data_IF_510194480387
#
_entry.id   IF_510194480387
#
_cell.length_a   1.000
_cell.length_b   1.000
_cell.length_c   1.000
_cell.angle_alpha   90.00
_cell.angle_beta   90.00
_cell.angle_gamma   90.00
#
_symmetry.space_group_name_H-M   'P 1'
#
loop_
_entity.id
_entity.type
_entity.pdbx_description
1 polymer ?
#
# COMPACT_ATOMS: atom_id res chain seq x y z
N UNK A 1 -9.16 48.54 -116.93
CA UNK A 1 -10.11 49.08 -116.00
C UNK A 1 -9.78 50.23 -116.11
N UNK A 2 -11.23 51.11 -115.87
CA UNK A 2 -11.38 52.46 -115.67
C UNK A 2 -10.39 53.27 -114.66
N UNK A 3 -10.45 55.00 -114.23
CA UNK A 3 -9.67 55.69 -113.42
C UNK A 3 -10.43 54.69 -112.09
N UNK A 4 -11.28 54.71 -112.44
CA UNK A 4 -12.68 55.07 -110.91
C UNK A 4 -11.89 53.52 -110.40
N UNK A 5 -12.04 52.62 -110.64
CA UNK A 5 -11.47 50.91 -110.04
C UNK A 5 -10.42 51.05 -110.06
N UNK A 6 -9.50 51.29 -110.69
CA UNK A 6 -7.74 51.52 -110.48
C UNK A 6 -7.72 52.21 -108.96
N UNK A 7 -8.06 53.12 -109.05
CA UNK A 7 -8.10 54.08 -107.40
C UNK A 7 -8.35 53.37 -106.39
N UNK A 8 -9.73 52.42 -106.68
CA UNK A 8 -10.06 51.66 -105.66
C UNK A 8 -8.84 50.56 -105.52
N UNK A 9 -8.30 50.07 -106.54
CA UNK A 9 -7.49 48.99 -105.75
C UNK A 9 -6.19 49.60 -105.14
N UNK A 10 -5.67 50.33 -105.56
CA UNK A 10 -4.14 50.82 -104.84
C UNK A 10 -4.75 51.32 -103.37
N UNK A 11 -5.56 51.93 -102.58
CA UNK A 11 -5.93 52.86 -101.60
C UNK A 11 -6.10 50.77 -101.04
N UNK A 12 -6.15 50.03 -101.30
CA UNK A 12 -6.23 47.97 -100.72
C UNK A 12 -4.68 48.05 -100.34
N UNK A 13 -3.86 48.54 -101.00
CA UNK A 13 -2.60 47.69 -100.96
C UNK A 13 -1.84 48.20 -99.83
N UNK A 14 -1.99 49.30 -99.73
CA UNK A 14 -1.41 49.90 -98.32
C UNK A 14 -1.96 49.04 -96.81
N UNK A 15 -3.26 48.88 -96.45
CA UNK A 15 -3.60 47.95 -95.36
C UNK A 15 -3.08 47.14 -95.12
N UNK A 16 -2.47 46.67 -96.70
CA UNK A 16 -1.68 45.28 -96.62
C UNK A 16 -0.40 44.84 -95.49
N UNK A 17 0.51 46.23 -95.91
CA UNK A 17 1.52 46.07 -95.34
C UNK A 17 1.69 46.77 -93.73
N UNK A 18 0.25 47.17 -93.65
CA UNK A 18 0.34 47.94 -92.63
C UNK A 18 -0.02 46.68 -91.32
N UNK A 19 -0.69 45.29 -92.03
CA UNK A 19 -1.30 43.90 -90.97
C UNK A 19 0.08 43.26 -90.44
N UNK A 20 1.18 44.02 -91.24
CA UNK A 20 2.74 42.76 -91.10
C UNK A 20 2.29 41.37 -90.62
N UNK A 21 2.36 40.60 -92.08
CA UNK A 21 1.44 39.45 -92.54
C UNK A 21 2.78 38.39 -91.36
N UNK A 22 3.96 38.65 -91.45
CA UNK A 22 5.30 37.79 -90.70
C UNK A 22 4.89 37.67 -89.18
N UNK A 23 4.67 39.21 -89.07
CA UNK A 23 4.09 39.00 -87.17
C UNK A 23 2.71 38.22 -86.70
N UNK A 24 1.67 38.40 -87.82
CA UNK A 24 0.47 37.65 -87.64
C UNK A 24 0.81 36.08 -87.68
N UNK A 25 1.50 35.82 -88.58
CA UNK A 25 1.97 34.44 -88.67
C UNK A 25 2.92 33.62 -87.31
N UNK A 26 4.01 34.69 -87.18
CA UNK A 26 4.02 34.11 -85.60
C UNK A 26 3.52 34.20 -84.31
N UNK A 27 2.29 35.09 -84.50
CA UNK A 27 1.10 35.27 -83.59
C UNK A 27 0.37 33.27 -83.60
N UNK A 28 0.08 33.33 -84.87
CA UNK A 28 -0.53 32.03 -84.56
C UNK A 28 -0.41 31.08 -84.98
N UNK A 29 0.93 30.59 -85.35
CA UNK A 29 1.58 29.47 -85.08
C UNK A 29 2.59 29.45 -84.40
N UNK A 30 2.91 30.25 -82.95
CA UNK A 30 3.83 30.59 -81.93
C UNK A 30 4.56 28.61 -81.11
N UNK A 31 3.60 27.84 -81.72
CA UNK A 31 3.88 26.43 -80.62
C UNK A 31 4.54 25.53 -82.22
N UNK A 32 4.39 26.23 -83.22
CA UNK A 32 5.33 24.84 -84.32
C UNK A 32 6.53 25.10 -84.38
N UNK A 33 7.48 23.91 -84.34
CA UNK A 33 8.54 24.46 -84.44
C UNK A 33 9.25 24.70 -85.47
N UNK A 34 8.73 24.21 -86.62
CA UNK A 34 9.35 24.55 -88.33
C UNK A 34 8.00 24.99 -89.01
N UNK A 35 8.27 26.04 -89.41
CA UNK A 35 7.13 27.35 -90.02
C UNK A 35 7.28 26.59 -91.64
N UNK A 36 8.38 25.91 -91.86
CA UNK A 36 8.42 25.52 -94.01
C UNK A 36 7.59 23.94 -93.50
N UNK A 37 7.55 23.58 -92.45
CA UNK A 37 6.61 22.09 -93.04
C UNK A 37 5.30 22.40 -92.45
N UNK A 38 4.81 23.47 -92.29
CA UNK A 38 3.09 24.26 -92.08
C UNK A 38 2.73 23.87 -93.05
N UNK A 39 1.87 23.23 -93.89
CA UNK A 39 1.01 23.32 -95.06
C UNK A 39 -0.23 24.32 -94.80
N UNK A 40 -0.83 25.32 -95.32
CA UNK A 40 -1.90 25.56 -95.67
C UNK A 40 -2.54 26.18 -96.71
N UNK A 41 -3.95 25.57 -96.85
CA UNK A 41 -3.73 25.11 -98.51
C UNK A 41 -2.92 24.35 -99.24
N UNK A 42 -2.37 25.62 -100.33
CA UNK A 42 -1.42 24.93 -101.42
C UNK A 42 0.22 25.38 -101.10
N UNK A 43 0.26 26.00 -99.90
CA UNK A 43 1.12 26.74 -99.25
C UNK A 43 2.02 26.63 -97.76
N UNK A 44 2.90 26.55 -97.90
CA UNK A 44 3.51 26.11 -96.77
C UNK A 44 3.04 27.85 -96.03
N UNK A 45 3.54 28.12 -94.30
CA UNK A 45 2.91 29.18 -93.87
C UNK A 45 3.81 30.20 -94.75
N UNK A 46 5.27 29.71 -94.62
CA UNK A 46 6.41 30.87 -95.07
C UNK A 46 6.19 31.21 -96.58
N UNK A 47 5.14 30.32 -97.50
CA UNK A 47 5.39 30.81 -99.09
C UNK A 47 4.62 31.62 -98.58
N UNK A 48 3.31 31.86 -97.83
CA UNK A 48 2.19 32.69 -98.12
C UNK A 48 2.16 33.66 -97.52
N UNK A 49 3.41 34.28 -96.65
CA UNK A 49 4.01 35.17 -96.68
C UNK A 49 4.58 35.98 -97.63
N UNK A 50 5.57 35.07 -98.30
CA UNK A 50 6.72 35.38 -99.08
C UNK A 50 5.50 35.94 -100.59
N UNK A 51 5.02 35.04 -101.05
CA UNK A 51 4.08 35.13 -102.16
C UNK A 51 3.17 36.40 -102.02
N UNK A 52 2.57 36.06 -100.75
CA UNK A 52 1.55 38.02 -100.64
C UNK A 52 2.42 38.93 -100.43
N UNK A 53 3.30 39.08 -100.20
CA UNK A 53 4.21 40.41 -101.00
C UNK A 53 4.49 40.86 -101.65
N UNK A 54 4.76 39.28 -102.47
CA UNK A 54 5.04 39.74 -104.19
C UNK A 54 3.88 39.70 -104.76
N UNK A 55 2.54 39.43 -104.88
CA UNK A 55 2.11 39.63 -105.19
C UNK A 55 1.30 40.90 -105.16
N UNK A 56 1.08 41.48 -103.68
CA UNK A 56 0.82 43.16 -104.02
C UNK A 56 1.86 43.87 -103.96
N UNK A 57 3.00 43.67 -104.38
CA UNK A 57 4.22 44.48 -104.36
C UNK A 57 4.23 44.74 -106.44
N UNK A 58 3.79 43.41 -106.68
CA UNK A 58 3.74 43.65 -108.37
C UNK A 58 2.71 44.37 -109.08
N UNK A 59 1.10 43.94 -107.86
CA UNK A 59 0.19 44.74 -108.67
C UNK A 59 0.44 46.21 -108.30
N UNK A 60 0.92 46.57 -107.17
CA UNK A 60 1.19 48.02 -107.05
C UNK A 60 2.13 48.71 -108.23
N UNK A 61 3.19 47.79 -108.80
CA UNK A 61 4.05 48.38 -109.42
C UNK A 61 3.04 48.24 -111.55
N UNK A 62 2.70 47.48 -111.76
CA UNK A 62 1.70 47.15 -112.69
C UNK A 62 0.69 48.57 -112.55
N UNK A 63 -0.13 48.68 -111.39
CA UNK A 63 -1.12 49.43 -111.48
C UNK A 63 -0.20 51.10 -111.53
N UNK A 64 1.01 51.40 -111.57
CA UNK A 64 1.19 52.85 -111.72
C UNK A 64 1.45 52.75 -113.67
N UNK A 65 1.78 51.67 -114.12
CA UNK A 65 1.81 52.03 -115.18
C UNK A 65 0.67 51.53 -116.51
N UNK A 66 0.86 52.24 -117.95
CA UNK A 66 -0.31 52.20 -118.94
C UNK A 66 -0.57 51.08 -118.96
N UNK A 67 -0.41 49.78 -118.39
CA UNK A 67 -1.60 48.76 -118.70
C UNK A 67 -2.33 48.08 -117.83
N UNK A 68 -2.56 48.85 -116.57
CA UNK A 68 -3.44 48.96 -115.84
C UNK A 68 -4.57 49.30 -116.78
N UNK A 69 -4.81 49.49 -117.80
CA UNK A 69 -6.09 50.94 -118.45
C UNK A 69 -6.73 49.26 -118.51
N UNK A 70 -5.78 48.01 -119.67
CA UNK A 70 -6.05 46.83 -120.11
C UNK A 70 -5.64 45.68 -119.29
N UNK A 71 -5.98 45.90 -118.02
CA UNK A 71 -6.44 45.02 -116.96
C UNK A 71 -7.95 44.80 -116.70
N UNK A 72 -8.08 43.47 -116.67
CA UNK A 72 -9.78 42.96 -116.26
C UNK A 72 -9.78 43.47 -115.02
N UNK A 73 -10.29 44.29 -114.31
CA UNK A 73 -10.94 44.48 -112.83
C UNK A 73 -11.91 42.93 -112.36
N UNK A 74 -12.83 42.82 -113.33
CA UNK A 74 -13.87 41.91 -112.79
C UNK A 74 -12.61 40.53 -113.70
N UNK A 75 -12.94 39.20 -112.99
CA UNK A 75 -12.70 37.89 -113.84
C UNK A 75 -13.11 36.74 -113.64
N UNK A 76 -13.32 35.96 -114.67
CA UNK A 76 -13.90 35.00 -114.74
C UNK A 76 -12.55 33.95 -115.64
N UNK A 77 -12.05 32.58 -114.71
CA UNK A 77 -11.18 31.85 -114.97
C UNK A 77 -11.71 30.33 -115.35
N UNK A 78 -12.96 29.94 -115.31
CA UNK A 78 -13.52 29.23 -115.81
C UNK A 78 -12.95 27.41 -115.10
N UNK A 79 -12.15 27.63 -114.05
CA UNK A 79 -11.31 26.70 -113.09
C UNK A 79 -12.24 26.77 -111.66
N UNK A 80 -11.18 26.13 -111.23
CA UNK A 80 -10.94 25.20 -109.61
C UNK A 80 -10.77 27.18 -108.84
N UNK A 81 -9.95 28.20 -109.35
CA UNK A 81 -9.80 29.99 -108.94
C UNK A 81 -11.38 30.41 -108.98
N UNK A 82 -12.02 30.24 -109.94
CA UNK A 82 -13.10 30.47 -109.92
C UNK A 82 -13.76 32.26 -110.42
N UNK A 83 -14.22 32.88 -109.85
CA UNK A 83 -14.92 34.22 -110.19
C UNK A 83 -14.31 34.96 -109.46
N UNK A 84 -14.26 36.57 -109.87
CA UNK A 84 -13.99 37.27 -108.83
C UNK A 84 -13.83 38.97 -109.13
N UNK A 85 -13.68 40.25 -108.37
CA UNK A 85 -12.75 41.01 -108.90
C UNK A 85 -11.24 41.48 -107.57
N UNK A 86 -10.70 42.10 -108.14
CA UNK A 86 -9.76 42.63 -107.63
C UNK A 86 -10.09 43.34 -106.00
N UNK A 87 -10.53 44.11 -105.86
CA UNK A 87 -11.04 44.95 -104.63
C UNK A 87 -11.78 43.62 -103.95
N UNK A 88 -12.44 42.82 -104.44
CA UNK A 88 -12.90 42.16 -102.87
C UNK A 88 -11.85 40.82 -102.31
N UNK A 89 -11.79 40.46 -103.54
CA UNK A 89 -10.01 39.41 -103.23
C UNK A 89 -9.22 40.48 -102.49
N UNK A 90 -8.66 41.73 -103.25
CA UNK A 90 -7.57 42.10 -102.10
C UNK A 90 -8.03 42.40 -100.76
N UNK A 91 -9.42 43.05 -100.79
CA UNK A 91 -9.98 43.09 -99.43
C UNK A 91 -10.10 41.93 -98.38
N UNK A 92 -10.41 40.79 -98.70
CA UNK A 92 -10.95 39.16 -98.32
C UNK A 92 -9.57 38.70 -97.72
N UNK A 93 -8.28 39.07 -98.83
CA UNK A 93 -6.98 38.83 -98.06
C UNK A 93 -6.42 39.69 -97.56
N UNK A 94 -6.73 40.62 -97.26
CA UNK A 94 -6.63 41.74 -95.80
C UNK A 94 -7.11 41.18 -94.79
N UNK A 95 -8.49 41.44 -94.83
CA UNK A 95 -9.16 40.64 -93.74
C UNK A 95 -8.79 39.30 -93.26
N UNK A 96 -8.82 38.32 -93.76
CA UNK A 96 -8.55 37.03 -93.53
C UNK A 96 -6.92 37.27 -93.01
N UNK A 97 -5.86 37.90 -93.54
CA UNK A 97 -4.55 38.26 -92.80
C UNK A 97 -5.04 38.47 -91.46
N UNK A 98 -5.90 39.68 -91.08
CA UNK A 98 -5.90 40.42 -89.92
C UNK A 98 -6.40 39.53 -89.37
N UNK A 99 -7.65 38.93 -89.71
CA UNK A 99 -8.18 37.70 -88.44
C UNK A 99 -7.56 36.27 -88.32
N UNK A 100 -5.92 36.48 -88.61
CA UNK A 100 -5.38 34.87 -88.60
C UNK A 100 -5.71 33.86 -88.84
N UNK A 101 -6.92 33.71 -90.24
CA UNK A 101 -7.31 32.83 -91.03
C UNK A 101 -6.76 33.02 -92.50
N UNK A 102 -5.52 32.14 -92.15
CA UNK A 102 -4.43 31.96 -93.05
C UNK A 102 -4.97 30.81 -94.04
N UNK A 103 -5.91 30.19 -93.39
CA UNK A 103 -6.60 29.05 -94.75
C UNK A 103 -7.30 29.63 -95.89
N UNK A 104 -8.03 30.52 -95.60
CA UNK A 104 -8.94 31.40 -96.51
C UNK A 104 -7.83 32.22 -97.43
N UNK A 105 -7.21 33.09 -96.40
CA UNK A 105 -6.14 33.47 -96.99
C UNK A 105 -5.18 32.94 -98.07
N UNK A 106 -5.14 31.89 -97.93
CA UNK A 106 -4.37 31.06 -99.03
C UNK A 106 -5.18 30.56 -100.32
N UNK A 107 -6.49 30.47 -99.76
CA UNK A 107 -7.45 30.03 -101.34
C UNK A 107 -7.45 31.61 -102.19
N UNK A 108 -7.68 32.91 -101.31
CA UNK A 108 -8.01 33.87 -101.91
C UNK A 108 -6.17 34.51 -102.55
N UNK A 109 -5.50 34.56 -102.29
CA UNK A 109 -3.98 34.47 -102.57
C UNK A 109 -3.53 33.63 -103.69
N UNK A 110 -4.05 32.29 -104.00
CA UNK A 110 -3.83 31.45 -105.04
C UNK A 110 -4.93 32.23 -105.87
N UNK A 111 -5.93 32.34 -105.63
CA UNK A 111 -6.28 33.17 -107.22
C UNK A 111 -6.21 34.16 -107.72
N UNK A 112 -5.63 35.10 -106.63
CA UNK A 112 -4.94 36.43 -107.09
C UNK A 112 -3.48 36.31 -107.78
N UNK A 113 -2.95 35.23 -107.27
CA UNK A 113 -1.46 35.02 -108.19
C UNK A 113 -1.84 34.22 -109.23
N UNK A 114 -2.73 33.30 -109.66
CA UNK A 114 -3.01 33.09 -111.02
C UNK A 114 -3.97 34.28 -112.12
N UNK A 115 -4.31 35.39 -111.25
CA UNK A 115 -4.40 36.70 -111.95
C UNK A 115 -3.55 37.21 -112.73
N UNK A 116 -2.33 37.23 -111.78
CA UNK A 116 -1.30 38.00 -112.45
C UNK A 116 -0.04 37.07 -113.22
N UNK A 117 -0.49 35.65 -113.53
CA UNK A 117 -0.01 34.94 -114.27
C UNK A 117 -0.57 34.62 -115.50
N UNK A 118 -1.91 34.94 -115.78
CA UNK A 118 -2.90 35.02 -116.66
C UNK A 118 -2.74 36.25 -117.65
N UNK A 119 -2.04 36.76 -116.98
CA UNK A 119 -2.16 38.52 -117.17
C UNK A 119 -0.61 38.87 -117.56
N UNK A 120 -0.07 37.71 -117.84
CA UNK A 120 1.37 37.79 -117.82
C UNK A 120 2.38 38.54 -117.14
N UNK A 121 2.06 38.86 -115.98
CA UNK A 121 2.84 39.92 -115.27
C UNK A 121 3.60 39.14 -113.55
N UNK A 122 3.07 38.18 -113.25
CA UNK A 122 3.74 37.81 -111.95
C UNK A 122 5.19 37.42 -112.32
N UNK A 123 5.90 37.69 -112.82
CA UNK A 123 7.32 37.56 -113.53
C UNK A 123 7.61 38.75 -114.39
N UNK A 124 7.23 39.54 -114.55
CA UNK A 124 7.83 40.63 -115.84
C UNK A 124 8.71 41.50 -115.07
N UNK A 125 8.36 42.33 -114.23
CA UNK A 125 9.55 43.31 -113.78
C UNK A 125 10.67 43.57 -113.92
N UNK A 126 11.78 42.72 -114.03
CA UNK A 126 13.01 42.91 -113.72
C UNK A 126 13.57 41.75 -114.63
N UNK A 127 15.02 41.74 -115.15
CA UNK A 127 15.67 41.22 -116.36
C UNK A 127 16.06 39.74 -115.15
N UNK A 128 16.13 38.78 -115.83
CA UNK A 128 16.13 37.36 -115.73
C UNK A 128 16.90 36.57 -114.13
N UNK A 129 17.93 37.05 -114.39
CA UNK A 129 18.73 36.98 -113.60
C UNK A 129 18.78 37.76 -111.74
N UNK A 130 18.54 39.08 -111.77
CA UNK A 130 17.55 40.25 -110.83
C UNK A 130 16.89 39.60 -110.06
N UNK A 131 16.28 38.98 -110.65
CA UNK A 131 14.82 38.34 -110.03
C UNK A 131 14.69 37.67 -109.14
N UNK A 132 15.86 36.62 -109.60
CA UNK A 132 15.96 35.49 -108.57
C UNK A 132 16.76 35.71 -107.55
N UNK A 133 17.43 37.08 -107.56
CA UNK A 133 18.22 37.07 -106.25
C UNK A 133 17.55 38.42 -105.35
N UNK A 134 16.78 39.18 -105.73
CA UNK A 134 15.67 39.94 -104.91
C UNK A 134 14.69 39.17 -104.32
N UNK A 135 13.70 38.18 -105.10
CA UNK A 135 13.02 37.59 -104.58
C UNK A 135 13.65 36.69 -103.81
N UNK A 136 15.00 36.07 -103.77
CA UNK A 136 15.44 35.50 -102.43
C UNK A 136 15.51 36.31 -100.96
N UNK A 137 16.77 37.40 -101.56
CA UNK A 137 16.77 38.66 -100.43
C UNK A 137 15.26 38.66 -99.78
N UNK A 138 14.07 38.94 -100.28
CA UNK A 138 12.77 39.36 -99.44
C UNK A 138 12.35 37.90 -98.76
N UNK A 139 12.46 37.03 -99.42
CA UNK A 139 12.22 35.77 -99.07
C UNK A 139 13.11 35.80 -97.67
N UNK A 140 14.43 35.71 -97.70
CA UNK A 140 15.62 35.37 -96.55
C UNK A 140 15.21 36.67 -95.45
N UNK A 141 14.61 38.04 -96.03
CA UNK A 141 14.15 39.04 -95.05
C UNK A 141 12.92 38.52 -94.50
N UNK A 142 12.27 38.00 -94.72
CA UNK A 142 10.95 37.61 -94.35
C UNK A 142 11.30 36.81 -92.98
N UNK A 143 12.14 35.38 -93.50
CA UNK A 143 12.51 34.52 -92.84
C UNK A 143 12.66 35.00 -91.25
N UNK A 144 13.97 35.81 -91.88
CA UNK A 144 14.78 36.60 -90.78
C UNK A 144 13.65 37.34 -89.65
N UNK A 145 13.11 37.96 -90.35
CA UNK A 145 12.16 38.83 -89.14
C UNK A 145 10.98 38.14 -88.39
N UNK A 146 10.82 36.60 -88.85
CA UNK A 146 9.74 35.91 -88.67
C UNK A 146 10.43 35.07 -87.35
N UNK A 147 12.23 34.70 -87.78
CA UNK A 147 12.71 33.76 -86.87
C UNK A 147 12.92 34.75 -85.74
N UNK A 148 13.04 35.96 -86.03
CA UNK A 148 13.84 37.15 -84.97
C UNK A 148 12.53 37.15 -83.51
N UNK A 149 10.88 37.47 -84.27
CA UNK A 149 10.14 37.81 -83.39
C UNK A 149 9.71 36.55 -82.45
N UNK A 150 9.82 35.12 -83.34
CA UNK A 150 9.99 33.86 -82.34
C UNK A 150 10.96 33.86 -81.47
N UNK A 151 12.31 33.93 -81.84
CA UNK A 151 13.24 33.98 -80.51
C UNK A 151 12.94 35.42 -79.16
N UNK A 152 12.63 36.68 -80.04
CA UNK A 152 12.29 37.94 -78.51
C UNK A 152 10.56 36.99 -78.20
N UNK A 153 9.81 36.23 -78.32
CA UNK A 153 9.11 35.86 -77.82
C UNK A 153 9.25 34.52 -77.02
N UNK A 154 10.48 33.71 -77.23
CA UNK A 154 11.17 32.32 -76.68
C UNK A 154 11.57 33.04 -75.08
N UNK A 155 12.32 34.28 -75.48
CA UNK A 155 12.80 34.89 -74.59
C UNK A 155 11.75 35.45 -73.26
N UNK A 156 10.92 35.89 -73.74
CA UNK A 156 10.23 36.84 -72.81
C UNK A 156 8.89 35.43 -71.80
N UNK A 157 9.02 34.39 -72.73
CA UNK A 157 8.39 32.94 -72.58
C UNK A 157 9.42 32.64 -71.22
N UNK A 158 10.67 32.32 -71.58
CA UNK A 158 11.89 32.16 -70.68
C UNK A 158 11.69 32.35 -69.44
N UNK A 159 11.80 33.80 -69.38
CA UNK A 159 11.79 35.08 -68.36
C UNK A 159 10.79 34.69 -67.22
N UNK A 160 9.45 34.96 -67.95
CA UNK A 160 8.30 34.56 -67.35
C UNK A 160 8.30 33.06 -66.36
N UNK A 161 9.03 32.34 -67.25
CA UNK A 161 9.26 30.86 -66.46
C UNK A 161 10.21 30.41 -65.44
N UNK A 162 10.97 31.67 -65.60
CA UNK A 162 12.40 31.77 -64.74
C UNK A 162 12.08 32.43 -63.46
N UNK A 163 11.11 33.51 -63.83
CA UNK A 163 10.66 34.29 -62.22
C UNK A 163 9.54 33.20 -61.64
N UNK A 164 8.38 32.63 -62.48
CA UNK A 164 7.67 31.64 -61.76
C UNK A 164 8.52 30.42 -60.88
N UNK A 165 9.61 29.98 -61.34
CA UNK A 165 10.59 28.80 -60.63
C UNK A 165 11.33 29.72 -59.60
N UNK A 166 11.42 31.13 -59.28
CA UNK A 166 11.95 31.58 -58.41
C UNK A 166 11.07 31.67 -57.24
N UNK A 167 9.83 32.50 -57.46
CA UNK A 167 8.81 32.77 -57.09
C UNK A 167 8.34 30.69 -56.16
N UNK A 168 8.64 29.99 -57.02
CA UNK A 168 8.34 28.60 -56.45
C UNK A 168 9.38 28.32 -55.22
N UNK A 169 10.42 28.42 -55.77
CA UNK A 169 12.13 28.46 -54.72
C UNK A 169 11.57 29.03 -53.46
N UNK A 170 11.38 30.28 -53.41
CA UNK A 170 11.13 30.67 -52.25
C UNK A 170 9.75 30.55 -51.49
N UNK A 171 8.84 29.96 -52.00
CA UNK A 171 7.43 29.45 -51.32
C UNK A 171 8.01 27.90 -50.54
N UNK A 172 8.53 27.13 -51.33
CA UNK A 172 9.06 25.96 -50.82
C UNK A 172 10.41 26.21 -50.05
N UNK A 173 11.43 27.28 -49.73
CA UNK A 173 12.17 27.57 -49.16
C UNK A 173 11.19 28.21 -47.49
N UNK A 174 10.57 28.77 -47.52
CA UNK A 174 9.61 29.16 -46.53
C UNK A 174 9.07 27.90 -45.87
N UNK A 175 8.36 27.18 -46.43
CA UNK A 175 7.55 25.95 -45.82
C UNK A 175 8.51 25.44 -45.57
N UNK A 176 9.83 24.74 -45.78
CA UNK A 176 11.22 23.83 -45.34
C UNK A 176 10.93 25.14 -44.25
N UNK A 177 11.54 26.51 -43.71
CA UNK A 177 11.73 27.00 -42.86
C UNK A 177 10.59 26.69 -41.32
N UNK A 178 9.32 27.17 -41.71
CA UNK A 178 8.18 26.54 -40.94
C UNK A 178 7.91 25.26 -40.56
N UNK A 179 8.52 23.91 -41.08
CA UNK A 179 8.48 22.82 -40.91
C UNK A 179 9.35 22.32 -39.95
N UNK A 180 10.39 22.91 -40.04
CA UNK A 180 11.81 22.51 -39.39
C UNK A 180 11.45 23.43 -37.85
N UNK A 181 11.07 24.24 -37.53
CA UNK A 181 10.57 25.07 -36.70
C UNK A 181 9.59 24.69 -35.89
N UNK A 182 8.45 24.03 -36.20
CA UNK A 182 7.51 22.90 -35.79
C UNK A 182 8.21 22.14 -35.66
N UNK A 183 8.84 21.16 -36.16
CA UNK A 183 9.45 20.35 -36.13
C UNK A 183 10.45 19.99 -34.50
N UNK A 184 11.27 21.31 -34.54
CA UNK A 184 11.71 21.64 -33.38
C UNK A 184 10.71 21.75 -32.05
N UNK A 185 9.71 22.47 -32.04
CA UNK A 185 8.80 22.20 -30.61
C UNK A 185 8.42 21.34 -30.53
N UNK A 186 8.23 20.46 -32.05
CA UNK A 186 7.94 18.68 -31.21
C UNK A 186 8.63 18.16 -30.36
N UNK A 187 10.01 18.53 -31.18
CA UNK A 187 10.59 17.36 -30.34
C UNK A 187 11.52 17.86 -28.74
N UNK A 188 10.80 19.46 -28.41
CA UNK A 188 11.24 19.96 -27.38
C UNK A 188 10.12 19.53 -26.17
N UNK A 189 9.17 19.51 -26.80
CA UNK A 189 7.64 18.63 -25.85
C UNK A 189 7.10 17.32 -25.60
N UNK A 190 7.92 16.46 -26.52
CA UNK A 190 7.93 15.31 -26.03
C UNK A 190 8.49 14.77 -25.30
N UNK A 191 9.67 15.50 -25.13
CA UNK A 191 10.35 15.05 -23.78
C UNK A 191 9.34 15.17 -22.22
N UNK A 192 8.95 16.22 -21.95
CA UNK A 192 8.04 16.88 -21.05
C UNK A 192 6.99 15.76 -21.25
N UNK A 193 6.24 15.35 -22.52
CA UNK A 193 4.81 14.88 -22.58
C UNK A 193 5.52 13.42 -21.67
N UNK A 194 6.77 12.94 -22.38
CA UNK A 194 6.87 11.51 -21.56
C UNK A 194 7.37 11.82 -20.37
N UNK A 195 8.04 12.56 -19.44
CA UNK A 195 8.39 12.74 -18.47
C UNK A 195 6.64 13.33 -17.24
N UNK A 196 6.17 13.90 -18.00
CA UNK A 196 4.58 13.81 -17.54
C UNK A 196 4.26 12.81 -17.32
N UNK A 197 3.90 11.67 -18.34
CA UNK A 197 3.12 10.60 -18.34
C UNK A 197 4.05 9.97 -17.39
N UNK A 198 5.44 9.95 -17.13
CA UNK A 198 6.09 9.40 -16.04
C UNK A 198 5.38 9.40 -14.64
N UNK A 199 5.82 10.36 -14.09
CA UNK A 199 5.05 11.07 -12.92
C UNK A 199 3.68 10.69 -12.69
N UNK A 200 2.89 11.48 -13.63
CA UNK A 200 1.17 10.37 -13.55
C UNK A 200 1.41 9.29 -13.57
N UNK A 201 2.06 8.09 -13.91
CA UNK A 201 2.12 6.65 -13.50
C UNK A 201 2.51 6.31 -12.54
N UNK A 202 3.62 7.16 -11.71
CA UNK A 202 4.11 7.02 -10.30
C UNK A 202 3.33 7.71 -9.02
N UNK A 203 2.77 8.88 -9.87
CA UNK A 203 1.39 9.11 -8.84
C UNK A 203 0.26 8.15 -8.60
N UNK A 204 -0.27 7.41 -9.56
CA UNK A 204 -1.06 6.98 -9.95
C UNK A 204 -0.42 5.31 -8.92
N UNK A 205 0.45 4.70 -9.01
CA UNK A 205 1.03 3.95 -8.20
C UNK A 205 0.92 4.39 -6.66
N UNK A 206 1.47 5.08 -6.58
CA UNK A 206 1.56 6.13 -4.69
C UNK A 206 0.24 6.15 -4.94
N UNK A 207 -0.90 6.43 -5.35
CA UNK A 207 -2.09 6.44 -4.92
C UNK A 207 -3.04 4.74 -4.32
N UNK A 208 -2.46 3.96 -5.48
CA UNK A 208 -3.51 2.72 -5.14
C UNK A 208 -2.68 2.09 -4.10
N UNK A 209 -1.18 2.35 -3.74
CA UNK A 209 -0.50 1.72 -2.47
C UNK A 209 -1.09 2.44 -1.04
N UNK A 210 -1.61 3.92 -0.96
CA UNK A 210 -2.10 4.56 -0.23
C UNK A 210 -3.74 3.74 -0.03
N UNK A 211 -4.07 3.54 -0.37
CA UNK A 211 -5.53 3.41 -0.84
C UNK A 211 -5.45 2.23 0.05
N UNK A 212 -4.50 1.12 -0.33
CA UNK A 212 -4.03 -0.11 0.17
C UNK A 212 -4.36 0.02 1.47
N UNK A 213 -3.39 0.90 1.85
CA UNK A 213 -3.19 1.33 3.45
C UNK A 213 -3.98 1.60 4.18
N UNK A 214 -4.52 2.50 3.40
CA UNK A 214 -6.52 2.93 4.11
C UNK A 214 -7.56 2.05 4.46
N UNK A 215 -7.36 1.28 3.48
CA UNK A 215 -7.97 -0.12 3.56
C UNK A 215 -7.69 -1.14 4.56
N UNK A 216 -6.30 -1.54 5.02
CA UNK A 216 -5.88 -2.33 5.83
C UNK A 216 -6.49 -1.93 7.48
N UNK A 217 -5.88 0.45 7.66
CA UNK A 217 -6.16 0.75 8.53
C UNK A 217 -7.49 0.58 9.14
N UNK A 218 -8.52 0.85 8.00
CA UNK A 218 -9.94 0.37 8.07
C UNK A 218 -10.52 -1.03 8.72
N UNK A 219 -10.09 -1.82 8.32
CA UNK A 219 -9.85 -3.09 8.97
C UNK A 219 -9.63 -3.66 10.31
N UNK A 220 -8.37 -2.52 10.54
CA UNK A 220 -7.91 -2.88 11.68
C UNK A 220 -8.60 -2.13 12.68
N UNK A 221 -9.29 -0.75 12.37
CA UNK A 221 -9.91 -0.31 13.28
C UNK A 221 -11.08 -0.60 13.36
N UNK A 222 -12.01 -1.25 12.57
CA UNK A 222 -12.97 -2.42 12.45
C UNK A 222 -12.85 -3.42 13.63
N UNK A 223 -12.02 -4.19 13.60
CA UNK A 223 -11.83 -5.30 14.12
C UNK A 223 -11.53 -4.71 16.04
N UNK A 224 -11.03 -3.79 15.85
CA UNK A 224 -10.80 -3.05 17.58
C UNK A 224 -11.63 -2.22 17.90
N UNK A 225 -12.55 -1.91 17.09
CA UNK A 225 -14.20 -1.72 17.58
C UNK A 225 -14.76 -2.70 18.09
N UNK A 226 -14.79 -4.02 17.22
CA UNK A 226 -15.65 -4.77 17.49
C UNK A 226 -14.91 -5.68 18.88
N UNK A 227 -13.44 -5.61 19.13
CA UNK A 227 -12.83 -6.04 20.28
C UNK A 227 -13.11 -5.02 21.50
N UNK A 228 -13.40 -3.62 21.83
CA UNK A 228 -14.29 -3.22 22.41
C UNK A 228 -15.11 -3.10 22.93
N UNK A 229 -16.13 -3.01 21.77
CA UNK A 229 -17.78 -3.46 22.11
C UNK A 229 -17.75 -4.82 22.79
N UNK A 230 -16.77 -5.75 22.07
CA UNK A 230 -17.15 -7.24 23.31
C UNK A 230 -16.85 -7.17 24.82
N UNK A 231 -15.63 -6.42 24.57
CA UNK A 231 -15.35 -6.05 25.81
C UNK A 231 -15.91 -5.46 27.15
N UNK A 232 -16.47 -4.16 26.49
CA UNK A 232 -17.72 -3.12 27.03
C UNK A 232 -19.17 -4.11 27.49
N UNK A 233 -19.37 -4.98 26.94
CA UNK A 233 -20.54 -6.15 27.18
C UNK A 233 -20.45 -6.79 28.19
N UNK A 234 -18.88 -7.65 28.25
CA UNK A 234 -18.75 -8.07 29.31
C UNK A 234 -18.60 -7.59 30.34
N UNK A 235 -17.87 -6.53 30.26
CA UNK A 235 -17.84 -5.48 31.52
C UNK A 235 -18.70 -5.29 31.96
N UNK A 236 -19.64 -4.79 31.54
CA UNK A 236 -21.48 -4.98 31.63
C UNK A 236 -22.02 -5.48 32.66
N UNK A 237 -21.83 -6.45 31.74
CA UNK A 237 -22.47 -8.08 32.15
C UNK A 237 -21.60 -8.56 33.97
N UNK A 238 -20.76 -8.11 33.86
CA UNK A 238 -20.01 -8.11 35.44
C UNK A 238 -19.99 -7.57 36.37
N UNK A 239 -20.36 -5.67 35.75
CA UNK A 239 -20.91 -5.14 37.27
C UNK A 239 -22.63 -5.30 37.09
N UNK A 240 -22.78 -5.71 36.36
CA UNK A 240 -24.48 -6.18 36.62
C UNK A 240 -24.78 -7.32 37.60
N UNK A 241 -23.84 -8.24 37.66
CA UNK A 241 -23.78 -9.60 38.77
C UNK A 241 -22.92 -8.90 39.75
N UNK A 242 -21.82 -8.04 40.00
CA UNK A 242 -21.43 -7.56 41.16
C UNK A 242 -22.78 -6.38 41.78
N UNK A 243 -23.46 -5.85 41.06
CA UNK A 243 -24.29 -5.32 41.81
C UNK A 243 -25.50 -5.84 42.24
N UNK A 244 -25.84 -7.53 41.69
CA UNK A 244 -26.71 -8.21 42.42
C UNK A 244 -25.78 -9.00 43.37
N UNK A 245 -24.96 -9.23 43.61
CA UNK A 245 -23.98 -9.72 44.67
C UNK A 245 -24.17 -8.76 45.86
N UNK A 246 -23.61 -7.21 45.55
CA UNK A 246 -23.85 -6.49 46.50
C UNK A 246 -25.30 -6.24 47.30
N UNK A 247 -26.12 -6.64 46.49
CA UNK A 247 -27.66 -6.39 46.84
C UNK A 247 -27.87 -7.53 47.86
N UNK A 248 -27.28 -8.82 47.53
CA UNK A 248 -27.76 -10.20 48.29
C UNK A 248 -26.60 -10.21 49.21
N UNK A 249 -25.43 -9.76 49.20
CA UNK A 249 -25.03 -9.74 50.65
C UNK A 249 -25.15 -8.26 51.74
N UNK A 250 -25.50 -7.41 50.60
CA UNK A 250 -26.88 -6.46 51.90
C UNK A 250 -27.71 -6.95 52.66
N UNK A 251 -28.67 -7.82 51.95
CA UNK A 251 -29.78 -8.43 52.57
C UNK A 251 -29.54 -9.60 53.40
N UNK A 252 -28.46 -9.68 53.19
CA UNK A 252 -27.88 -10.89 54.03
C UNK A 252 -27.20 -10.62 55.19
N UNK A 253 -26.43 -9.57 55.60
CA UNK A 253 -26.26 -8.77 56.66
C UNK A 253 -27.69 -7.87 57.44
N UNK A 254 -28.99 -7.66 56.56
CA UNK A 254 -29.63 -7.66 57.65
C UNK A 254 -30.65 -8.10 58.01
N UNK A 255 -30.62 -9.56 57.44
CA UNK A 255 -30.99 -10.76 58.03
C UNK A 255 -30.09 -11.28 59.25
N UNK A 256 -28.87 -10.80 59.19
CA UNK A 256 -27.97 -11.69 60.34
C UNK A 256 -28.60 -10.35 61.71
N UNK A 257 -28.31 -9.32 61.15
CA UNK A 257 -28.41 -8.36 62.23
C UNK A 257 -29.76 -8.56 62.98
N UNK A 258 -30.93 -9.02 62.04
CA UNK A 258 -32.16 -8.97 62.90
C UNK A 258 -32.19 -10.17 63.62
N UNK A 259 -31.21 -11.13 63.20
CA UNK A 259 -31.06 -12.50 64.16
C UNK A 259 -29.87 -12.49 65.69
N UNK A 260 -29.20 -11.48 65.41
CA UNK A 260 -28.29 -11.41 66.40
C UNK A 260 -28.84 -10.00 67.32
N UNK A 261 -30.10 -8.98 66.96
CA UNK A 261 -30.58 -8.80 67.64
C UNK A 261 -31.61 -9.58 68.35
N UNK A 262 -32.27 -10.16 68.06
CA UNK A 262 -33.25 -11.38 68.86
C UNK A 262 -32.37 -12.41 69.68
N UNK A 263 -31.30 -12.46 69.19
CA UNK A 263 -30.29 -12.94 70.37
C UNK A 263 -30.06 -12.57 71.35
N UNK A 264 -29.98 -11.14 70.93
CA UNK A 264 -29.75 -10.58 72.67
C UNK A 264 -31.18 -9.86 73.30
N UNK A 265 -31.88 -9.86 72.18
CA UNK A 265 -33.64 -9.75 73.70
C UNK A 265 -33.67 -11.04 73.96
N UNK A 266 -33.24 -11.94 73.45
CA UNK A 266 -33.46 -13.73 74.14
C UNK A 266 -32.75 -13.81 75.60
N UNK A 267 -31.30 -13.10 75.02
CA UNK A 267 -30.41 -13.29 76.24
C UNK A 267 -30.66 -12.50 77.14
N UNK A 268 -30.83 -10.81 76.96
CA UNK A 268 -31.61 -10.26 77.97
C UNK A 268 -32.97 -10.40 79.19
N UNK A 269 -33.93 -11.57 78.30
CA UNK A 269 -34.55 -12.14 78.96
C UNK A 269 -34.00 -13.19 79.76
N UNK A 270 -33.18 -13.90 79.25
CA UNK A 270 -32.75 -14.84 80.10
C UNK A 270 -31.96 -14.49 81.40
N UNK A 271 -31.13 -12.94 81.28
CA UNK A 271 -30.79 -12.28 82.23
C UNK A 271 -31.41 -12.10 82.90
N UNK A 272 -32.70 -11.76 83.11
CA UNK A 272 -33.39 -11.22 83.57
C UNK A 272 -34.16 -12.34 84.61
N UNK A 273 -34.46 -13.12 83.90
CA UNK A 273 -34.79 -15.00 84.57
C UNK A 273 -33.32 -15.33 85.29
N UNK A 274 -32.36 -14.88 85.30
CA UNK A 274 -31.33 -15.59 86.03
C UNK A 274 -30.98 -14.76 87.58
N UNK A 275 -30.98 -13.26 87.07
CA UNK A 275 -31.63 -12.56 88.43
C UNK A 275 -32.32 -12.83 89.62
N UNK A 276 -33.74 -12.87 89.10
CA UNK A 276 -34.49 -13.46 89.96
C UNK A 276 -34.47 -14.74 90.33
N UNK A 277 -33.58 -15.44 89.64
CA UNK A 277 -33.28 -16.91 90.18
C UNK A 277 -32.34 -16.62 91.24
N UNK A 278 -31.28 -15.56 91.17
CA UNK A 278 -29.91 -15.44 91.90
C UNK A 278 -30.78 -14.44 93.31
N UNK A 279 -31.32 -13.77 93.53
CA UNK A 279 -32.37 -13.07 94.71
C UNK A 279 -33.14 -14.41 95.24
N UNK A 280 -33.41 -15.26 94.53
CA UNK A 280 -33.66 -16.73 95.11
C UNK A 280 -32.98 -17.77 95.74
N UNK A 281 -31.57 -17.27 95.56
CA UNK A 281 -30.47 -18.33 95.82
C UNK A 281 -29.97 -17.29 97.34
N UNK A 282 -30.11 -16.27 97.18
CA UNK A 282 -29.51 -14.75 98.23
C UNK A 282 -30.66 -15.02 99.55
N UNK A 283 -31.72 -15.17 99.06
CA UNK A 283 -32.92 -15.66 100.02
C UNK A 283 -32.57 -17.07 100.79
N UNK A 284 -32.16 -17.58 99.73
CA UNK A 284 -31.90 -19.41 100.57
C UNK A 284 -30.50 -18.95 101.22
N UNK A 285 -29.52 -18.22 100.84
CA UNK A 285 -28.01 -18.33 101.40
C UNK A 285 -28.36 -17.87 103.08
N UNK A 286 -28.94 -16.75 103.43
CA UNK A 286 -29.77 -16.39 104.50
C UNK A 286 -30.34 -17.52 105.09
N UNK A 287 -31.30 -18.40 104.45
CA UNK A 287 -31.53 -19.40 105.38
C UNK A 287 -30.65 -20.45 105.11
N UNK A 288 -30.06 -20.71 104.87
CA UNK A 288 -28.67 -21.80 104.88
C UNK A 288 -27.29 -21.80 105.78
N UNK A 289 -27.10 -19.85 105.83
CA UNK A 289 -26.39 -19.85 107.03
C UNK A 289 -27.08 -19.63 108.77
N UNK A 290 -27.64 -19.54 108.60
CA UNK A 290 -28.70 -19.65 110.09
C UNK A 290 -28.82 -21.35 110.28
N UNK A 291 -28.82 -22.21 109.54
CA UNK A 291 -29.05 -23.79 109.46
C UNK A 291 -27.59 -25.05 109.52
N UNK A 292 -26.51 -24.71 109.05
CA UNK A 292 -25.71 -25.27 108.74
C UNK A 292 -24.35 -25.14 109.53
N UNK A 293 -24.02 -25.15 109.85
CA UNK A 293 -22.39 -25.02 110.69
C UNK A 293 -21.21 -25.95 110.18
N UNK A 294 -20.69 -25.34 110.01
CA UNK A 294 -18.64 -25.83 111.13
C UNK A 294 -18.63 -27.20 110.37
N UNK A 295 -17.42 -27.18 109.82
CA UNK A 295 -16.06 -27.92 110.02
C UNK A 295 -15.68 -29.32 109.28
N UNK A 296 -15.75 -29.90 108.25
CA UNK A 296 -15.45 -31.03 107.42
C UNK A 296 -14.31 -30.67 105.82
N UNK A 297 -15.37 -29.87 104.93
CA UNK A 297 -13.76 -30.45 104.06
C UNK A 297 -13.23 -28.81 103.30
N UNK A 298 -13.06 -28.04 104.48
CA UNK A 298 -12.26 -27.13 103.72
C UNK A 298 -10.56 -27.80 104.32
N UNK A 299 -10.44 -28.91 105.37
CA UNK A 299 -9.17 -29.30 105.73
C UNK A 299 -8.74 -30.26 104.39
N UNK A 300 -9.32 -30.45 103.84
CA UNK A 300 -9.09 -31.91 102.83
C UNK A 300 -8.35 -30.91 101.40
N UNK A 301 -9.31 -30.14 100.90
CA UNK A 301 -8.50 -29.55 99.62
C UNK A 301 -7.62 -28.34 99.91
N UNK A 302 -6.77 -28.03 101.20
CA UNK A 302 -5.54 -27.22 101.17
C UNK A 302 -4.48 -28.18 101.34
N UNK A 303 -4.70 -29.65 101.70
CA UNK A 303 -3.63 -30.59 102.14
C UNK A 303 -3.24 -31.06 100.66
N UNK A 304 -4.03 -31.11 99.63
CA UNK A 304 -3.34 -31.13 98.02
C UNK A 304 -3.55 -29.93 96.99
N UNK A 305 -3.92 -28.71 97.84
CA UNK A 305 -3.28 -27.74 96.75
C UNK A 305 -1.39 -27.40 97.50
N UNK A 306 -1.26 -27.61 98.45
CA UNK A 306 0.08 -27.22 99.10
C UNK A 306 0.99 -28.45 98.30
N UNK A 307 0.33 -29.73 98.13
CA UNK A 307 1.41 -30.47 97.47
C UNK A 307 1.32 -30.38 96.15
N UNK A 308 0.32 -30.32 95.48
CA UNK A 308 0.69 -29.40 93.57
C UNK A 308 1.84 -28.11 93.90
N UNK A 309 1.70 -27.82 94.54
CA UNK A 309 2.49 -26.47 94.56
C UNK A 309 4.21 -26.62 95.22
N UNK A 310 4.17 -27.85 96.12
CA UNK A 310 5.49 -28.50 96.20
C UNK A 310 6.05 -29.30 95.03
N UNK A 311 5.15 -29.62 94.08
CA UNK A 311 6.00 -30.28 92.80
C UNK A 311 6.06 -28.89 92.00
N UNK A 312 5.90 -27.66 91.79
CA UNK A 312 6.39 -26.95 90.75
C UNK A 312 7.87 -26.84 90.67
N UNK A 313 8.66 -26.52 91.80
CA UNK A 313 9.95 -26.47 92.10
C UNK A 313 10.63 -27.23 91.21
N UNK A 314 10.64 -28.99 91.30
CA UNK A 314 11.16 -30.07 90.56
C UNK A 314 10.74 -29.67 88.69
N UNK A 315 9.88 -29.40 88.59
CA UNK A 315 9.33 -29.36 87.36
C UNK A 315 10.20 -27.74 86.49
N UNK A 316 10.00 -26.57 87.31
CA UNK A 316 11.01 -25.52 86.89
C UNK A 316 12.34 -26.13 86.39
N UNK A 317 12.55 -27.04 87.48
CA UNK A 317 14.21 -27.72 87.74
C UNK A 317 14.82 -28.76 86.68
N UNK A 318 13.90 -29.35 86.12
CA UNK A 318 13.42 -30.31 84.90
C UNK A 318 13.43 -29.19 83.95
N UNK A 319 12.58 -28.57 83.44
CA UNK A 319 13.13 -27.95 82.29
C UNK A 319 13.84 -27.44 82.41
N UNK A 320 14.79 -26.47 83.34
CA UNK A 320 16.26 -26.07 82.46
C UNK A 320 17.21 -27.18 82.64
N UNK A 321 16.90 -28.16 83.33
CA UNK A 321 18.26 -29.01 82.53
C UNK A 321 17.64 -29.60 81.13
N UNK A 322 16.45 -29.27 80.78
CA UNK A 322 16.25 -30.53 79.29
C UNK A 322 16.59 -29.11 78.28
N UNK A 323 16.43 -27.68 78.89
CA UNK A 323 17.10 -26.83 77.75
C UNK A 323 18.40 -27.04 77.97
N UNK A 324 19.43 -26.86 79.05
CA UNK A 324 20.97 -26.95 79.37
C UNK A 324 21.19 -28.45 78.43
N UNK A 325 20.38 -29.22 78.34
CA UNK A 325 21.07 -30.90 78.06
C UNK A 325 20.84 -30.41 76.13
N UNK A 326 19.59 -29.77 76.19
CA UNK A 326 20.01 -29.72 74.68
C UNK A 326 20.31 -28.94 74.25
N UNK A 327 21.00 -27.53 74.49
CA UNK A 327 22.70 -26.94 73.78
C UNK A 327 23.31 -27.22 74.27
N UNK A 328 24.15 -28.55 74.86
CA UNK A 328 24.98 -29.48 74.89
C UNK A 328 24.75 -30.34 74.32
N UNK A 329 23.81 -31.05 73.92
CA UNK A 329 23.80 -32.18 72.99
C UNK A 329 23.77 -31.37 71.48
N UNK A 330 23.47 -30.60 71.53
CA UNK A 330 23.91 -29.84 69.94
C UNK A 330 24.97 -29.54 69.75
N UNK A 331 25.28 -28.98 70.76
CA UNK A 331 27.33 -28.53 70.98
C UNK A 331 27.99 -29.62 70.02
N UNK A 332 28.05 -31.01 71.32
CA UNK A 332 28.37 -31.73 71.02
C UNK A 332 27.96 -32.88 69.56
N UNK A 333 26.77 -32.55 69.42
CA UNK A 333 26.60 -33.25 67.58
C UNK A 333 27.11 -32.10 66.59
N UNK A 334 27.31 -31.76 66.92
CA UNK A 334 27.99 -30.04 65.75
C UNK A 334 29.49 -30.37 65.87
N UNK A 335 30.06 -31.03 67.16
CA UNK A 335 31.43 -31.42 67.19
C UNK A 335 32.17 -32.46 66.87
N UNK A 336 30.94 -33.46 67.10
CA UNK A 336 31.69 -34.79 66.47
C UNK A 336 31.34 -34.84 64.72
N UNK A 337 30.40 -33.98 64.33
CA UNK A 337 30.35 -33.84 62.56
C UNK A 337 31.48 -33.21 61.83
N UNK A 338 31.34 -32.60 62.43
CA UNK A 338 32.43 -31.03 61.96
C UNK A 338 33.90 -30.79 62.85
N UNK A 339 34.03 -32.33 63.20
CA UNK A 339 35.86 -32.07 64.16
C UNK A 339 35.80 -30.71 65.01
N UNK A 340 35.24 -30.00 65.15
CA UNK A 340 34.95 -28.48 65.82
C UNK A 340 36.39 -28.49 67.22
N UNK A 341 36.33 -29.27 67.72
CA UNK A 341 37.15 -29.28 69.06
C UNK A 341 38.65 -29.91 68.42
N UNK A 342 38.98 -30.40 67.65
CA UNK A 342 39.82 -31.04 67.48
C UNK A 342 40.93 -32.10 68.18
N UNK A 343 39.49 -32.76 68.73
CA UNK A 343 40.41 -34.07 69.87
C UNK A 343 40.13 -35.28 69.27
N UNK A 344 39.86 -35.56 67.68
CA UNK A 344 39.54 -36.46 67.26
C UNK A 344 40.46 -36.37 66.06
N UNK A 345 41.48 -36.23 65.35
CA UNK A 345 42.09 -36.33 64.00
C UNK A 345 42.02 -35.64 62.92
N UNK A 346 42.67 -35.86 61.81
CA UNK A 346 42.55 -34.89 60.05
C UNK A 346 41.30 -34.91 60.06
N UNK A 347 40.73 -33.89 59.21
CA UNK A 347 39.57 -33.69 58.91
C UNK A 347 39.74 -34.46 57.57
N UNK A 348 38.92 -35.24 57.10
CA UNK A 348 39.29 -36.07 55.61
C UNK A 348 38.54 -34.97 54.82
N UNK A 349 39.18 -34.91 53.30
CA UNK A 349 39.22 -34.52 52.57
C UNK A 349 37.94 -35.06 51.71
N UNK A 350 36.86 -35.71 51.66
CA UNK A 350 36.09 -36.11 51.04
C UNK A 350 35.36 -37.15 51.88
N UNK A 351 33.85 -36.91 51.94
CA UNK A 351 32.90 -37.12 52.97
C UNK A 351 32.50 -38.91 52.11
N UNK A 352 33.40 -39.83 52.90
CA UNK A 352 32.91 -41.16 52.87
C UNK A 352 31.30 -41.35 53.41
N UNK A 353 30.94 -42.66 53.22
CA UNK A 353 29.71 -43.43 53.98
C UNK A 353 30.33 -43.64 55.25
N UNK A 354 31.27 -44.17 55.10
CA UNK A 354 31.89 -44.77 56.70
C UNK A 354 31.54 -43.65 58.13
N UNK A 355 32.30 -42.63 57.42
CA UNK A 355 32.45 -40.93 58.35
C UNK A 355 31.49 -40.62 58.76
N UNK A 356 30.18 -40.33 57.85
CA UNK A 356 28.97 -40.36 58.21
C UNK A 356 28.13 -41.45 59.58
N UNK A 357 28.49 -42.77 59.08
CA UNK A 357 27.62 -44.03 59.97
C UNK A 357 28.55 -43.44 61.36
N UNK A 358 30.02 -43.62 61.39
CA UNK A 358 30.84 -44.03 63.03
C UNK A 358 30.19 -42.40 63.30
N UNK A 359 30.25 -41.41 63.18
CA UNK A 359 29.48 -40.52 63.33
C UNK A 359 28.23 -40.39 64.46
N UNK A 360 27.08 -40.88 63.27
CA UNK A 360 25.61 -41.24 63.95
C UNK A 360 25.59 -42.02 65.02
N UNK A 361 26.66 -42.79 64.99
CA UNK A 361 26.71 -43.84 66.27
C UNK A 361 27.19 -43.03 67.50
N UNK A 362 28.70 -42.72 67.21
CA UNK A 362 28.88 -41.70 68.35
C UNK A 362 28.01 -40.65 68.86
N UNK A 363 26.81 -40.26 68.25
CA UNK A 363 26.24 -39.19 68.53
C UNK A 363 24.59 -39.85 69.11
N UNK A 364 24.70 -41.20 69.18
CA UNK A 364 23.41 -41.69 69.67
C UNK A 364 23.42 -41.65 71.56
N UNK A 365 24.38 -42.02 72.01
CA UNK A 365 24.31 -41.91 73.57
C UNK A 365 23.98 -40.45 73.76
N UNK A 366 24.72 -38.88 73.60
CA UNK A 366 24.13 -37.80 73.56
C UNK A 366 22.85 -38.18 73.17
N UNK A 367 22.07 -38.27 72.22
CA UNK A 367 20.42 -38.50 72.04
C UNK A 367 19.82 -39.26 72.99
N UNK A 368 20.54 -40.50 73.32
CA UNK A 368 19.86 -41.38 74.63
C UNK A 368 19.46 -40.04 75.95
N UNK A 369 20.85 -39.49 76.39
CA UNK A 369 20.56 -38.37 77.63
C UNK A 369 19.45 -37.79 77.50
N UNK A 370 19.48 -36.58 76.61
CA UNK A 370 18.49 -36.28 75.91
C UNK A 370 17.30 -36.42 75.95
N UNK A 371 16.81 -37.28 75.18
CA UNK A 371 16.02 -38.65 75.70
C UNK A 371 15.46 -38.49 77.26
N UNK A 372 16.33 -39.17 77.75
CA UNK A 372 15.70 -39.37 79.00
C UNK A 372 15.66 -38.03 79.99
N UNK A 373 16.13 -36.86 79.55
CA UNK A 373 15.87 -35.05 80.71
C UNK A 373 14.44 -35.38 79.90
N UNK A 374 14.51 -35.00 78.90
CA UNK A 374 12.69 -34.85 77.78
C UNK A 374 11.54 -35.46 78.73
N UNK A 375 12.16 -37.16 79.42
CA UNK A 375 10.97 -38.35 79.54
C UNK A 375 10.96 -37.89 80.86
N UNK A 376 12.34 -37.52 81.86
CA UNK A 376 11.76 -36.49 82.96
C UNK A 376 10.43 -35.62 83.51
N UNK A 377 11.51 -34.50 82.70
CA UNK A 377 10.40 -33.57 82.51
C UNK A 377 8.91 -33.73 82.41
N UNK A 378 8.85 -34.46 81.51
CA UNK A 378 7.46 -34.99 81.00
C UNK A 378 6.58 -35.59 82.31
N UNK A 379 7.31 -36.40 82.69
CA UNK A 379 6.85 -37.71 83.79
C UNK A 379 6.42 -36.63 85.03
N UNK A 380 6.97 -35.61 85.41
CA UNK A 380 6.39 -34.37 86.37
C UNK A 380 5.51 -33.92 86.17
N UNK A 381 5.72 -33.06 85.01
CA UNK A 381 5.13 -32.73 84.85
C UNK A 381 2.91 -33.25 85.12
N UNK A 382 3.30 -34.53 84.17
CA UNK A 382 2.23 -35.40 84.62
C UNK A 382 1.39 -35.16 85.63
N UNK A 383 2.53 -35.64 86.74
CA UNK A 383 2.28 -35.77 88.20
C UNK A 383 1.59 -34.33 89.11
N UNK A 384 1.94 -33.09 88.49
CA UNK A 384 1.51 -32.05 88.77
C UNK A 384 -0.01 -32.30 88.00
N UNK A 385 -0.01 -32.01 87.09
CA UNK A 385 -1.55 -31.95 86.23
C UNK A 385 -2.57 -33.31 86.75
N UNK A 386 -1.82 -34.57 87.05
CA UNK A 386 -2.61 -35.26 88.26
C UNK A 386 -3.42 -34.77 89.72
N UNK A 387 -2.90 -33.99 90.29
CA UNK A 387 -2.87 -33.97 91.74
C UNK A 387 -3.74 -32.71 91.44
N UNK A 388 -3.54 -31.58 90.37
CA UNK A 388 -4.37 -30.38 90.09
C UNK A 388 -5.73 -31.00 89.45
N UNK A 389 -5.74 -32.22 89.43
CA UNK A 389 -7.11 -32.88 89.27
C UNK A 389 -7.77 -33.58 89.98
N UNK A 390 -7.41 -34.33 90.74
CA UNK A 390 -7.49 -34.77 92.42
C UNK A 390 -8.13 -33.86 92.95
N UNK A 391 -7.45 -32.57 93.23
CA UNK A 391 -7.50 -31.13 93.99
C UNK A 391 -8.95 -30.34 93.67
N UNK A 392 -8.95 -30.64 92.07
CA UNK A 392 -10.63 -30.18 91.31
C UNK A 392 -11.42 -30.95 91.73
N UNK A 393 -11.64 -32.43 91.49
CA UNK A 393 -12.41 -33.42 91.86
C UNK A 393 -13.26 -33.18 93.33
N UNK A 394 -12.11 -32.99 94.44
CA UNK A 394 -12.29 -33.15 95.74
C UNK A 394 -13.35 -31.95 96.16
N UNK A 395 -12.49 -30.96 95.35
CA UNK A 395 -13.71 -29.30 95.23
C UNK A 395 -15.38 -30.07 94.96
N UNK A 396 -15.44 -30.98 93.40
CA UNK A 396 -16.63 -31.08 93.38
C UNK A 396 -17.28 -32.32 93.91
N UNK A 397 -16.63 -33.39 94.12
CA UNK A 397 -17.26 -34.87 95.23
C UNK A 397 -18.05 -33.71 96.46
N UNK A 398 -17.30 -32.85 97.33
CA UNK A 398 -18.13 -31.96 98.04
C UNK A 398 -19.13 -31.36 97.37
N UNK A 399 -19.41 -30.26 96.60
CA UNK A 399 -20.07 -29.88 95.97
C UNK A 399 -21.35 -30.90 95.45
N UNK A 400 -21.22 -31.67 94.66
CA UNK A 400 -21.89 -33.12 94.62
C UNK A 400 -22.33 -33.82 96.14
N UNK A 401 -21.61 -33.88 96.75
CA UNK A 401 -21.94 -34.96 98.13
C UNK A 401 -23.02 -34.03 98.98
N UNK A 402 -23.06 -32.60 99.01
CA UNK A 402 -24.09 -31.69 99.38
C UNK A 402 -25.46 -31.77 98.63
N UNK A 403 -25.39 -32.12 97.48
CA UNK A 403 -26.66 -32.14 96.77
C UNK A 403 -27.16 -33.74 97.00
N UNK A 404 -26.75 -34.55 97.05
CA UNK A 404 -26.82 -36.28 96.95
C UNK A 404 -27.82 -36.62 98.22
N UNK A 405 -27.97 -36.09 99.32
CA UNK A 405 -28.74 -36.80 100.14
C UNK A 405 -28.77 -38.00 101.02
N UNK A 406 -29.76 -38.63 100.73
CA UNK A 406 -29.42 -40.26 101.40
C UNK A 406 -28.44 -41.27 100.65
N UNK A 407 -28.39 -41.07 99.57
CA UNK A 407 -26.98 -42.19 98.70
C UNK A 407 -25.48 -41.21 98.67
N UNK A 408 -25.14 -40.53 99.72
CA UNK A 408 -23.82 -39.80 99.85
C UNK A 408 -23.22 -40.72 100.28
N UNK A 409 -22.84 -42.02 100.99
CA UNK A 409 -22.10 -43.04 101.53
C UNK A 409 -21.75 -43.61 99.94
N UNK A 410 -22.60 -43.96 99.77
CA UNK A 410 -22.10 -44.62 98.21
C UNK A 410 -21.33 -44.09 97.04
N UNK A 411 -22.13 -42.84 96.83
CA UNK A 411 -21.31 -42.20 96.08
C UNK A 411 -20.11 -41.29 96.69
N UNK A 412 -19.89 -40.63 97.79
CA UNK A 412 -18.79 -40.41 98.10
C UNK A 412 -17.62 -41.86 98.21
N UNK A 413 -18.41 -43.15 98.18
CA UNK A 413 -17.17 -44.32 98.50
C UNK A 413 -17.02 -44.60 97.08
N UNK A 414 -18.04 -44.27 96.22
CA UNK A 414 -17.37 -44.55 94.83
C UNK A 414 -16.88 -43.45 94.03
N UNK A 415 -16.75 -42.48 95.01
CA UNK A 415 -15.89 -41.33 94.46
C UNK A 415 -14.63 -41.36 95.09
N UNK A 416 -14.14 -41.56 95.77
CA UNK A 416 -12.92 -42.39 96.70
C UNK A 416 -12.58 -43.33 96.15
N UNK A 417 -13.43 -44.33 96.01
CA UNK A 417 -12.27 -45.99 95.57
C UNK A 417 -12.10 -45.16 93.67
N UNK A 418 -12.48 -43.98 93.38
CA UNK A 418 -12.41 -44.14 91.86
C UNK A 418 -11.09 -42.89 92.14
N UNK A 419 -11.07 -42.34 93.20
CA UNK A 419 -9.65 -41.47 93.87
C UNK A 419 -8.59 -42.47 94.34
N UNK A 420 -8.54 -43.10 94.67
CA UNK A 420 -7.81 -44.60 95.29
C UNK A 420 -7.64 -45.63 93.92
N UNK A 421 -8.38 -46.33 92.96
CA UNK A 421 -8.30 -46.81 92.14
C UNK A 421 -7.74 -46.47 91.11
N UNK A 422 -6.82 -46.76 90.10
CA UNK A 422 -6.02 -46.62 89.00
C UNK A 422 -7.12 -46.39 87.91
N UNK A 423 -7.14 -44.88 87.22
CA UNK A 423 -6.95 -45.06 85.57
C UNK A 423 -6.00 -45.63 84.98
N UNK A 424 -6.26 -46.92 84.52
CA UNK A 424 -4.91 -47.48 83.31
C UNK A 424 -4.80 -46.69 82.31
N UNK A 425 -4.37 -45.50 82.67
CA UNK A 425 -4.01 -44.85 81.13
C UNK A 425 -2.68 -45.42 80.95
N UNK A 426 -1.75 -46.18 81.93
CA UNK A 426 -0.37 -47.19 81.72
C UNK A 426 -1.01 -48.38 81.09
N UNK A 427 -1.84 -48.25 80.04
CA UNK A 427 -2.18 -49.73 78.89
C UNK A 427 -2.29 -49.11 77.84
N UNK A 428 -1.23 -49.24 77.58
CA UNK A 428 -0.59 -49.29 76.07
C UNK A 428 -1.14 -47.84 75.08
N UNK A 429 -0.71 -46.91 75.07
CA UNK A 429 -0.14 -46.11 73.91
C UNK A 429 0.99 -45.78 74.12
N UNK A 430 1.55 -46.58 74.12
CA UNK A 430 3.33 -46.54 73.75
C UNK A 430 3.55 -45.84 72.30
N UNK A 431 2.50 -44.77 72.16
CA UNK A 431 2.78 -43.57 71.03
C UNK A 431 3.98 -42.53 71.31
N UNK A 432 4.95 -43.08 71.82
CA UNK A 432 5.74 -42.31 72.63
C UNK A 432 6.26 -41.83 71.44
N UNK A 433 6.49 -40.68 71.51
CA UNK A 433 6.66 -39.70 70.01
C UNK A 433 8.69 -40.31 69.85
N UNK A 434 9.30 -41.34 70.36
CA UNK A 434 10.47 -42.33 71.03
C UNK A 434 9.90 -43.82 69.86
N UNK A 435 8.87 -44.18 70.49
CA UNK A 435 8.32 -45.70 70.00
C UNK A 435 8.58 -46.13 68.41
N UNK A 436 8.08 -44.87 67.45
CA UNK A 436 8.37 -44.95 66.17
C UNK A 436 9.50 -45.04 65.59
N UNK A 437 10.60 -44.20 66.17
CA UNK A 437 11.94 -44.10 66.13
C UNK A 437 12.83 -45.28 67.09
N UNK A 438 12.66 -45.81 68.05
CA UNK A 438 13.18 -47.32 68.58
C UNK A 438 12.80 -48.36 67.62
N UNK A 439 11.80 -48.37 67.01
CA UNK A 439 11.67 -49.26 66.06
C UNK A 439 12.21 -49.06 65.06
N UNK A 440 11.97 -48.21 64.26
CA UNK A 440 13.26 -47.95 63.26
C UNK A 440 14.24 -47.75 63.51
N UNK A 441 15.27 -47.53 64.38
CA UNK A 441 16.52 -47.25 64.77
C UNK A 441 16.71 -48.84 65.38
N UNK A 442 16.15 -49.69 65.50
CA UNK A 442 16.16 -50.89 65.96
C UNK A 442 16.26 -51.97 64.55
N UNK A 443 15.24 -51.95 63.66
CA UNK A 443 15.00 -51.93 62.39
C UNK A 443 16.52 -51.39 61.46
N UNK A 444 16.56 -50.47 61.61
CA UNK A 444 18.25 -49.72 60.70
C UNK A 444 19.12 -50.19 61.46
N UNK A 445 19.49 -50.00 63.12
CA UNK A 445 20.40 -50.85 63.59
C UNK A 445 20.52 -52.66 63.45
N UNK A 446 19.58 -53.07 62.81
CA UNK A 446 20.17 -54.55 62.73
C UNK A 446 19.98 -54.57 60.67
N UNK A 447 19.39 -53.57 60.19
CA UNK A 447 19.51 -53.48 58.37
C UNK A 447 21.57 -52.88 58.86
N UNK A 448 21.77 -51.96 59.30
CA UNK A 448 22.81 -51.84 59.91
C UNK A 448 24.43 -52.78 59.74
N UNK A 449 23.95 -53.55 60.80
CA UNK A 449 24.43 -54.37 61.60
C UNK A 449 24.50 -55.76 60.11
N UNK A 450 23.47 -55.89 59.19
CA UNK A 450 23.73 -56.92 58.06
C UNK A 450 24.71 -56.55 57.18
N UNK A 451 24.27 -55.34 57.24
CA UNK A 451 25.12 -54.28 55.79
C UNK A 451 26.51 -54.45 56.53
N UNK A 452 27.04 -54.04 57.39
CA UNK A 452 28.18 -54.19 58.35
C UNK A 452 28.80 -56.03 58.11
N UNK A 453 28.02 -56.89 58.42
CA UNK A 453 28.30 -58.09 58.42
C UNK A 453 28.47 -58.43 56.63
N UNK A 454 27.64 -58.03 55.81
CA UNK A 454 28.26 -58.03 53.89
C UNK A 454 29.21 -57.11 53.47
N UNK A 455 29.57 -56.24 54.30
CA UNK A 455 30.72 -55.35 53.82
C UNK A 455 31.82 -55.84 54.96
N UNK A 456 32.35 -57.15 54.98
CA UNK A 456 33.60 -57.50 55.54
C UNK A 456 34.42 -57.42 54.01
N UNK A 457 35.33 -56.65 53.92
CA UNK A 457 36.52 -57.04 53.00
C UNK A 457 37.12 -58.24 53.79
N UNK A 458 37.74 -58.95 52.23
CA UNK A 458 38.38 -60.02 52.42
C UNK A 458 38.94 -60.72 53.81
#
# INVERSE_FOLDING_TARGET
MNQSNKDQVIVLLQPFWDLDIDKRIAEAYKDSPDLETVVVGHYTVSEISGYSKKMISQLGQILDTAFANILPYEYQFNNDFGNGNLKDDITTLNTSIGANDFATASTVLSRLVYYQVVNGFWNKVMEKDDKKRFARIVEMESKINLITEQLSKNIETNKSILQGLNFEKDNIEQFVAIKRKELTEIESLLPAARNNSEEITRLHNTSIATNESINSLLTQQNTKLEEITKKYEEERSTYSTFQQELKDLKDSFNTEIKAGVKKNTDFDAMLISVADRSDTFDNRIEVLNELIGKEGAQKLFNTFNDRKNSLEGPIKRWANIVFATGIIALALIIGIFTNFYGWIGELPTEIDWHYLLINSIKALPIMIVLLFTIKQYVRERTFQEEYAFRSAIALTVQAYGDIAGTKKEELIMKAISTIYSLPSIMKDRSNSFFGYRSKILNETMKELNQTLKTFKPE
#
